data_IF_891116643763
#
_entry.id   IF_891116643763
#
_cell.length_a   1.000
_cell.length_b   1.000
_cell.length_c   1.000
_cell.angle_alpha   90.00
_cell.angle_beta   90.00
_cell.angle_gamma   90.00
#
_symmetry.space_group_name_H-M   'P 1'
#
loop_
_entity.id
_entity.type
_entity.pdbx_description
1 polymer ?
#
# COMPACT_ATOMS: atom_id res chain seq x y z
N UNK A 1 -8.82 -53.96 -38.74
CA UNK A 1 -6.67 -53.68 -39.52
C UNK A 1 -6.97 -52.52 -39.61
N UNK A 2 -5.62 -52.20 -38.25
CA UNK A 2 -4.80 -50.75 -39.33
C UNK A 2 -4.63 -50.68 -40.57
N UNK A 3 -5.10 -49.45 -41.29
CA UNK A 3 -4.67 -49.49 -42.55
C UNK A 3 -3.53 -48.32 -42.43
N UNK A 4 -2.18 -48.45 -42.69
CA UNK A 4 -1.55 -48.20 -42.82
C UNK A 4 -1.08 -47.00 -44.02
N UNK A 5 -1.69 -45.88 -44.13
CA UNK A 5 -2.03 -44.98 -45.16
C UNK A 5 -0.94 -44.19 -44.66
N UNK A 6 0.34 -44.47 -44.59
CA UNK A 6 1.49 -43.77 -44.87
C UNK A 6 1.40 -42.37 -45.64
N UNK A 7 0.93 -41.06 -44.99
CA UNK A 7 0.88 -40.28 -46.20
C UNK A 7 2.04 -39.36 -46.37
N UNK A 8 2.34 -39.81 -47.45
CA UNK A 8 3.56 -39.78 -48.02
C UNK A 8 3.31 -38.11 -48.71
N UNK A 9 3.31 -37.04 -48.11
CA UNK A 9 2.82 -35.46 -48.65
C UNK A 9 2.72 -34.73 -47.65
N UNK A 10 1.60 -34.92 -46.56
CA UNK A 10 1.18 -34.46 -46.02
C UNK A 10 2.32 -33.63 -44.68
N UNK A 11 3.32 -33.42 -44.76
CA UNK A 11 4.60 -32.70 -43.90
C UNK A 11 4.09 -33.25 -42.32
N UNK A 12 3.57 -34.59 -42.30
CA UNK A 12 3.45 -35.34 -41.04
C UNK A 12 4.78 -36.48 -40.94
N UNK A 13 4.89 -36.92 -39.37
CA UNK A 13 5.87 -37.99 -38.97
C UNK A 13 4.68 -38.77 -37.99
N UNK A 14 4.97 -39.93 -37.64
CA UNK A 14 3.89 -40.73 -36.85
C UNK A 14 5.20 -40.53 -35.33
N UNK A 15 3.81 -40.26 -34.49
CA UNK A 15 3.89 -40.16 -32.85
C UNK A 15 4.27 -41.43 -32.34
N UNK A 16 2.71 -42.10 -32.83
CA UNK A 16 2.28 -42.99 -31.90
C UNK A 16 1.51 -43.74 -33.05
N UNK A 17 2.01 -44.94 -33.28
CA UNK A 17 1.27 -46.08 -33.94
C UNK A 17 -0.24 -46.45 -34.08
N UNK A 18 -0.98 -46.74 -34.67
CA UNK A 18 -2.32 -47.62 -34.47
C UNK A 18 -2.24 -48.76 -33.83
N UNK A 19 -3.19 -48.63 -32.61
CA UNK A 19 -3.59 -50.05 -31.45
C UNK A 19 -5.30 -50.28 -31.96
N UNK A 20 -5.10 -51.60 -31.54
CA UNK A 20 -6.97 -52.33 -31.70
C UNK A 20 -7.80 -51.44 -31.29
N UNK A 21 -7.61 -50.41 -30.36
CA UNK A 21 -8.59 -49.39 -29.99
C UNK A 21 -7.96 -48.09 -30.08
N UNK A 22 -7.23 -47.53 -30.66
CA UNK A 22 -6.60 -46.12 -31.10
C UNK A 22 -6.23 -46.09 -32.11
N UNK A 23 -6.60 -45.19 -32.88
CA UNK A 23 -5.75 -44.71 -34.32
C UNK A 23 -4.35 -43.99 -34.27
N UNK A 24 -3.34 -43.75 -35.31
CA UNK A 24 -2.24 -43.36 -35.17
C UNK A 24 -2.43 -41.76 -34.84
N UNK A 25 -1.43 -41.58 -34.11
CA UNK A 25 -1.29 -40.01 -33.80
C UNK A 25 0.19 -39.73 -34.29
N UNK A 26 -0.24 -38.44 -35.39
CA UNK A 26 0.50 -37.72 -36.13
C UNK A 26 0.96 -36.21 -35.81
N UNK A 27 1.94 -36.01 -35.81
CA UNK A 27 2.62 -34.71 -35.54
C UNK A 27 3.89 -34.05 -36.84
N UNK A 28 3.86 -32.67 -36.65
CA UNK A 28 4.40 -31.99 -38.13
C UNK A 28 5.67 -33.05 -38.25
N UNK A 29 6.45 -32.81 -39.12
CA UNK A 29 8.10 -32.86 -39.50
C UNK A 29 8.98 -31.85 -39.07
N UNK A 30 9.96 -31.91 -39.14
CA UNK A 30 11.41 -30.53 -38.93
C UNK A 30 10.90 -29.43 -39.89
N UNK A 31 10.46 -28.66 -39.41
CA UNK A 31 10.08 -27.74 -40.98
C UNK A 31 8.89 -27.14 -41.19
N UNK A 32 8.07 -28.25 -40.78
CA UNK A 32 6.75 -27.54 -40.49
C UNK A 32 6.04 -27.66 -39.49
N UNK A 33 4.77 -26.53 -39.58
CA UNK A 33 3.85 -26.22 -38.68
C UNK A 33 2.21 -26.71 -38.93
N UNK A 34 1.94 -26.93 -37.75
CA UNK A 34 0.28 -27.54 -38.01
C UNK A 34 -0.81 -27.00 -38.49
N UNK A 35 -1.72 -26.82 -39.24
CA UNK A 35 -2.67 -25.98 -39.74
C UNK A 35 -3.89 -26.57 -39.45
N UNK A 36 -4.39 -27.82 -39.25
CA UNK A 36 -5.46 -28.33 -38.45
C UNK A 36 -4.91 -29.59 -37.73
N UNK A 37 -5.13 -29.04 -36.14
CA UNK A 37 -4.79 -29.89 -34.55
C UNK A 37 -6.58 -30.29 -34.45
N UNK A 38 -5.80 -31.67 -34.19
CA UNK A 38 -7.42 -32.22 -33.22
C UNK A 38 -6.84 -32.26 -31.84
N UNK A 39 -7.03 -32.77 -30.82
CA UNK A 39 -7.35 -33.25 -29.22
C UNK A 39 -6.30 -33.63 -29.30
N UNK A 40 -5.52 -34.33 -30.06
CA UNK A 40 -4.77 -35.80 -29.79
C UNK A 40 -3.38 -35.86 -31.00
N UNK A 41 -3.64 -34.72 -31.78
CA UNK A 41 -2.53 -35.18 -33.09
C UNK A 41 -3.11 -34.09 -34.08
N UNK A 42 -1.87 -33.51 -35.11
CA UNK A 42 -1.92 -33.08 -36.17
C UNK A 42 -2.59 -33.84 -37.93
N UNK A 43 -3.42 -32.90 -37.95
CA UNK A 43 -4.22 -33.71 -39.29
C UNK A 43 -3.44 -32.95 -40.81
N UNK A 44 -3.47 -31.89 -40.88
CA UNK A 44 -2.15 -31.44 -41.94
C UNK A 44 -1.16 -30.36 -41.41
N UNK A 45 0.23 -30.92 -42.23
CA UNK A 45 0.92 -29.61 -41.36
C UNK A 45 1.70 -29.20 -43.19
N UNK A 46 1.93 -27.67 -43.15
CA UNK A 46 2.38 -26.74 -43.67
C UNK A 46 3.72 -26.55 -43.73
N UNK A 47 4.82 -26.58 -45.04
CA UNK A 47 6.05 -26.53 -44.87
C UNK A 47 6.38 -24.61 -44.16
N UNK A 48 7.09 -24.56 -43.14
CA UNK A 48 7.62 -22.95 -42.92
C UNK A 48 7.92 -22.10 -44.09
N UNK A 49 7.77 -21.24 -44.49
CA UNK A 49 7.88 -20.38 -45.84
C UNK A 49 9.60 -20.10 -46.04
N UNK A 50 10.31 -20.99 -46.62
CA UNK A 50 11.77 -20.50 -46.68
C UNK A 50 11.59 -19.28 -47.24
N UNK A 51 12.60 -18.19 -46.77
CA UNK A 51 12.96 -16.95 -47.27
C UNK A 51 13.92 -17.42 -48.21
N UNK A 52 13.27 -16.17 -48.88
CA UNK A 52 14.02 -16.22 -50.31
C UNK A 52 15.56 -15.40 -50.59
N UNK A 53 16.90 -15.39 -51.20
CA UNK A 53 17.71 -14.98 -50.81
C UNK A 53 17.69 -13.08 -50.51
N UNK A 54 18.05 -12.58 -49.20
CA UNK A 54 18.05 -11.29 -49.17
C UNK A 54 16.99 -11.19 -48.06
N UNK A 55 15.98 -11.92 -48.26
CA UNK A 55 14.79 -12.14 -46.81
C UNK A 55 15.43 -12.73 -45.87
N UNK A 56 14.67 -12.32 -44.30
CA UNK A 56 15.49 -13.28 -43.23
C UNK A 56 14.25 -12.32 -42.35
N UNK A 57 13.92 -13.77 -41.39
CA UNK A 57 13.11 -14.03 -40.25
C UNK A 57 13.71 -13.00 -39.28
N UNK A 58 13.08 -11.60 -39.16
CA UNK A 58 13.54 -10.62 -37.59
C UNK A 58 13.00 -11.52 -36.58
N UNK A 59 13.61 -11.99 -35.83
CA UNK A 59 13.23 -12.31 -34.47
C UNK A 59 13.97 -11.72 -33.29
N UNK A 60 13.44 -10.75 -32.39
CA UNK A 60 13.68 -9.57 -31.94
C UNK A 60 13.91 -10.69 -30.28
N UNK A 61 14.81 -10.18 -29.54
CA UNK A 61 15.31 -10.88 -28.21
C UNK A 61 14.20 -10.30 -26.95
N UNK A 62 13.60 -11.43 -26.29
CA UNK A 62 13.07 -10.75 -25.12
C UNK A 62 12.42 -9.50 -24.65
N UNK A 63 13.99 -8.57 -24.65
CA UNK A 63 13.62 -6.60 -24.39
C UNK A 63 13.63 -6.40 -25.21
N UNK A 64 13.47 -6.68 -26.83
CA UNK A 64 13.47 -6.07 -27.54
C UNK A 64 11.85 -5.89 -28.03
N UNK A 65 11.52 -5.16 -28.98
CA UNK A 65 10.18 -5.30 -30.05
C UNK A 65 10.76 -4.69 -31.53
N UNK A 66 9.59 -5.59 -32.37
CA UNK A 66 9.76 -5.52 -33.94
C UNK A 66 9.50 -4.31 -33.94
N UNK A 67 10.20 -3.25 -35.02
CA UNK A 67 9.88 -1.94 -35.57
C UNK A 67 9.83 -2.28 -37.20
N UNK A 68 9.12 -2.69 -38.00
CA UNK A 68 9.01 -2.76 -39.43
C UNK A 68 10.23 -3.88 -39.45
N UNK A 69 11.62 -3.49 -39.95
CA UNK A 69 12.27 -4.15 -40.38
C UNK A 69 13.46 -4.40 -39.17
N UNK A 70 13.46 -3.80 -37.91
CA UNK A 70 14.42 -3.82 -37.05
C UNK A 70 14.02 -3.88 -36.15
N UNK A 71 15.04 -4.64 -34.63
CA UNK A 71 14.48 -4.79 -33.54
C UNK A 71 15.00 -3.67 -32.60
N UNK A 72 14.33 -3.52 -31.84
CA UNK A 72 14.84 -2.08 -30.92
C UNK A 72 14.48 -2.45 -29.50
N UNK A 73 15.44 -1.90 -28.55
CA UNK A 73 15.85 -2.02 -27.01
C UNK A 73 14.67 -1.55 -26.53
N UNK A 74 13.74 -2.26 -26.05
CA UNK A 74 12.45 -1.77 -24.45
C UNK A 74 13.39 -0.91 -23.73
N UNK A 75 12.67 -0.40 -23.43
CA UNK A 75 13.57 0.47 -21.93
C UNK A 75 13.02 -0.73 -20.58
N UNK A 76 13.53 -0.67 -19.96
CA UNK A 76 14.17 -2.10 -18.99
C UNK A 76 13.18 -1.83 -18.17
N UNK A 77 11.75 -2.52 -18.04
CA UNK A 77 10.36 -2.60 -17.24
C UNK A 77 11.06 -3.31 -16.42
N UNK A 78 10.74 -3.12 -14.71
CA UNK A 78 11.18 -4.24 -13.54
C UNK A 78 10.94 -5.42 -13.92
N UNK A 79 11.41 -6.55 -13.68
CA UNK A 79 11.59 -7.72 -13.77
C UNK A 79 10.27 -8.02 -13.32
N UNK A 80 9.12 -8.82 -13.58
CA UNK A 80 8.29 -9.64 -12.57
C UNK A 80 9.43 -10.92 -12.09
N UNK A 81 9.19 -11.29 -11.53
CA UNK A 81 9.56 -12.57 -10.33
C UNK A 81 8.29 -13.34 -10.28
N UNK A 82 8.22 -14.30 -11.51
CA UNK A 82 7.16 -15.46 -10.98
C UNK A 82 8.16 -16.12 -9.65
N UNK A 83 7.23 -15.83 -8.50
CA UNK A 83 7.54 -16.79 -6.86
C UNK A 83 6.28 -18.12 -7.45
N UNK A 84 6.99 -19.04 -6.50
CA UNK A 84 6.18 -20.50 -6.81
C UNK A 84 4.71 -20.31 -6.59
N UNK A 85 3.98 -21.56 -7.08
CA UNK A 85 2.10 -21.34 -7.57
C UNK A 85 1.55 -21.70 -5.98
N UNK A 86 1.89 -20.62 -5.05
CA UNK A 86 1.19 -20.31 -4.06
C UNK A 86 0.86 -19.35 -3.28
N UNK A 87 1.81 -17.78 -4.07
CA UNK A 87 1.45 -16.47 -3.68
C UNK A 87 0.98 -15.74 -4.28
N UNK A 88 -0.18 -15.30 -4.67
CA UNK A 88 -0.81 -14.19 -4.89
C UNK A 88 -0.21 -13.08 -4.14
N UNK A 89 1.07 -12.44 -4.21
CA UNK A 89 1.39 -11.17 -4.44
C UNK A 89 2.05 -10.76 -5.24
N UNK A 90 1.39 -9.92 -6.76
CA UNK A 90 2.64 -9.34 -7.51
C UNK A 90 3.32 -8.00 -6.92
N UNK A 91 3.92 -8.36 -5.93
CA UNK A 91 4.82 -7.43 -5.29
C UNK A 91 5.76 -7.28 -7.01
N UNK A 92 5.49 -5.89 -7.33
CA UNK A 92 6.53 -4.79 -8.39
C UNK A 92 7.85 -4.52 -7.62
N UNK A 93 8.71 -5.63 -7.61
CA UNK A 93 9.83 -5.29 -7.18
C UNK A 93 10.40 -4.51 -8.32
N UNK A 94 10.72 -2.88 -8.03
CA UNK A 94 11.27 -1.45 -8.11
C UNK A 94 11.52 -2.18 -10.01
N UNK A 95 10.11 -1.93 -10.60
CA UNK A 95 10.68 -1.26 -12.05
C UNK A 95 11.92 -0.77 -12.23
N UNK A 96 12.48 -0.49 -13.11
CA UNK A 96 13.84 -0.07 -13.33
C UNK A 96 13.78 1.55 -13.28
N UNK A 97 12.13 2.07 -13.61
CA UNK A 97 11.85 3.61 -13.15
C UNK A 97 11.54 3.76 -13.78
N UNK A 98 11.39 3.46 -14.86
CA UNK A 98 11.99 4.38 -16.44
C UNK A 98 10.64 3.65 -17.66
N UNK A 99 9.98 4.65 -18.15
CA UNK A 99 9.10 4.57 -19.38
C UNK A 99 9.77 5.54 -20.73
N UNK A 100 8.78 4.73 -21.68
CA UNK A 100 9.90 5.21 -22.76
C UNK A 100 8.67 6.82 -23.08
N UNK A 101 10.15 7.69 -23.36
CA UNK A 101 9.40 9.13 -23.83
C UNK A 101 9.22 9.07 -25.03
N UNK A 102 10.27 8.89 -26.21
CA UNK A 102 10.22 8.17 -27.65
C UNK A 102 10.42 7.23 -28.13
N UNK A 103 9.45 6.31 -28.92
CA UNK A 103 9.80 4.75 -29.34
C UNK A 103 10.90 5.35 -30.64
N UNK A 104 11.50 3.61 -30.79
CA UNK A 104 12.43 3.50 -31.65
C UNK A 104 12.17 4.35 -33.35
N UNK A 105 13.17 5.11 -33.63
CA UNK A 105 13.35 5.37 -35.24
C UNK A 105 14.49 4.91 -36.39
N UNK A 106 14.11 4.84 -37.17
CA UNK A 106 14.59 4.66 -38.21
C UNK A 106 16.29 4.25 -38.14
N UNK A 107 16.36 5.87 -37.69
CA UNK A 107 18.27 5.84 -37.23
C UNK A 107 18.26 6.38 -35.75
N UNK A 108 17.35 6.00 -34.39
CA UNK A 108 17.68 5.97 -33.23
C UNK A 108 16.99 4.98 -32.57
N UNK A 109 18.18 5.10 -31.54
CA UNK A 109 16.90 3.89 -30.88
C UNK A 109 15.96 4.55 -29.92
N UNK A 110 15.28 3.53 -28.86
CA UNK A 110 14.47 4.22 -28.24
C UNK A 110 14.83 4.58 -27.24
N UNK A 111 14.30 6.02 -26.82
CA UNK A 111 14.46 6.56 -25.68
C UNK A 111 13.82 6.41 -24.08
N UNK A 112 14.12 6.42 -23.28
CA UNK A 112 13.61 6.11 -22.03
C UNK A 112 13.62 7.16 -20.86
N UNK A 113 13.10 7.85 -19.87
CA UNK A 113 13.05 8.83 -19.11
C UNK A 113 12.38 7.77 -18.30
N UNK A 114 12.54 8.51 -16.45
CA UNK A 114 12.11 8.49 -15.11
C UNK A 114 10.27 8.36 -15.35
N UNK A 115 10.10 7.48 -14.32
CA UNK A 115 8.63 7.56 -14.02
C UNK A 115 8.21 8.33 -13.04
N UNK A 116 6.91 8.86 -12.78
CA UNK A 116 6.50 9.57 -11.51
C UNK A 116 7.10 8.95 -9.94
N UNK A 117 7.90 9.61 -9.44
CA UNK A 117 8.09 8.91 -8.31
C UNK A 117 9.68 8.28 -8.16
N UNK A 118 10.43 8.57 -9.65
CA UNK A 118 11.80 8.66 -9.62
C UNK A 118 12.26 9.72 -10.24
N UNK A 119 14.08 9.52 -10.12
CA UNK A 119 14.95 10.37 -11.10
C UNK A 119 15.84 9.81 -11.06
N UNK A 120 16.86 10.05 -12.42
CA UNK A 120 17.57 9.14 -13.12
C UNK A 120 19.04 9.24 -12.70
N UNK A 121 19.25 8.12 -12.57
CA UNK A 121 21.01 7.91 -11.88
C UNK A 121 21.58 7.67 -13.13
N UNK A 122 21.27 7.50 -14.24
CA UNK A 122 22.43 7.01 -15.15
C UNK A 122 21.80 8.09 -16.51
N UNK A 123 22.48 9.07 -16.76
CA UNK A 123 22.01 10.10 -17.77
C UNK A 123 22.70 9.47 -18.60
N UNK A 124 22.11 9.34 -20.10
CA UNK A 124 22.46 9.61 -21.49
C UNK A 124 21.55 10.59 -21.83
N UNK A 125 22.65 10.96 -23.50
CA UNK A 125 22.61 11.88 -24.45
C UNK A 125 21.66 12.14 -24.47
N UNK A 126 20.65 11.38 -24.51
CA UNK A 126 18.77 12.09 -24.48
C UNK A 126 17.82 11.23 -23.88
N UNK A 127 18.55 10.51 -22.68
CA UNK A 127 17.40 9.80 -22.35
C UNK A 127 18.31 9.14 -20.91
N UNK A 128 17.74 8.32 -20.38
CA UNK A 128 18.09 7.82 -18.95
C UNK A 128 17.72 6.20 -18.99
N UNK A 129 19.08 5.85 -18.69
CA UNK A 129 19.62 4.16 -18.51
C UNK A 129 18.92 3.73 -17.20
N UNK A 130 18.93 3.61 -16.17
CA UNK A 130 18.49 3.16 -14.76
C UNK A 130 18.07 5.15 -14.10
N UNK A 131 16.76 4.50 -13.60
CA UNK A 131 15.71 5.33 -12.57
C UNK A 131 15.78 4.88 -11.43
N UNK A 132 15.95 5.53 -10.09
CA UNK A 132 15.94 4.78 -9.05
C UNK A 132 14.61 5.98 -8.10
N UNK A 133 14.12 5.31 -7.53
CA UNK A 133 12.69 5.81 -7.01
C UNK A 133 13.15 6.62 -5.85
N UNK A 134 12.32 8.09 -5.64
CA UNK A 134 12.61 9.21 -5.12
C UNK A 134 12.38 8.87 -3.28
N UNK A 135 13.58 9.18 -2.58
CA UNK A 135 13.36 8.90 -1.00
C UNK A 135 12.06 9.43 -0.20
N UNK A 136 11.49 8.79 0.38
CA UNK A 136 10.65 8.97 1.35
C UNK A 136 11.17 9.87 2.72
N UNK A 137 10.71 11.37 3.05
CA UNK A 137 10.87 11.75 4.27
C UNK A 137 10.46 10.81 5.45
N UNK A 138 11.10 10.40 6.43
CA UNK A 138 10.94 10.39 7.81
C UNK A 138 9.79 10.88 8.60
N UNK A 139 9.06 10.95 9.38
CA UNK A 139 8.32 11.03 10.53
C UNK A 139 9.41 11.62 11.36
N UNK A 140 8.92 13.41 11.30
CA UNK A 140 9.89 14.33 11.78
C UNK A 140 10.43 15.00 11.08
N UNK A 141 10.71 14.95 9.92
CA UNK A 141 11.03 15.68 8.38
C UNK A 141 10.15 15.96 7.86
N UNK A 142 10.05 17.28 6.72
CA UNK A 142 9.56 17.75 5.50
C UNK A 142 9.95 17.68 4.08
N UNK A 143 9.60 17.90 3.36
CA UNK A 143 9.79 17.80 1.75
C UNK A 143 10.41 18.90 1.68
N UNK A 144 11.77 19.71 2.03
CA UNK A 144 12.16 20.58 1.44
C UNK A 144 12.43 21.24 -0.11
N UNK A 145 12.53 20.21 -0.45
CA UNK A 145 12.41 20.07 -2.08
C UNK A 145 12.08 18.72 -2.95
N UNK A 146 11.52 19.50 -3.90
CA UNK A 146 10.56 18.42 -4.35
C UNK A 146 11.45 17.35 -5.57
N UNK A 147 11.50 16.11 -5.23
CA UNK A 147 12.07 15.52 -6.46
C UNK A 147 11.61 15.71 -7.82
N UNK A 148 13.03 15.39 -8.74
CA UNK A 148 12.00 15.84 -10.46
C UNK A 148 12.84 14.30 -10.80
N UNK A 149 13.21 14.50 -12.18
CA UNK A 149 13.44 13.73 -13.03
C UNK A 149 14.78 13.26 -13.43
N UNK A 150 15.29 14.50 -12.61
CA UNK A 150 17.37 14.58 -12.31
C UNK A 150 17.95 14.21 -11.13
N UNK A 151 16.78 14.73 -10.07
CA UNK A 151 17.52 15.12 -8.72
C UNK A 151 16.13 13.95 -7.74
N UNK A 152 17.12 13.57 -6.94
CA UNK A 152 16.10 13.34 -5.74
C UNK A 152 15.68 13.82 -4.77
N UNK A 153 14.55 13.21 -4.16
CA UNK A 153 13.20 14.16 -2.77
C UNK A 153 14.72 15.19 -1.75
N UNK A 154 15.10 16.18 -1.34
CA UNK A 154 15.18 16.60 -0.18
C UNK A 154 14.68 16.61 0.99
N UNK A 155 15.08 16.33 2.31
CA UNK A 155 14.38 16.15 3.34
C UNK A 155 14.68 17.40 4.62
N UNK A 156 14.17 17.86 5.04
CA UNK A 156 14.93 18.65 6.52
C UNK A 156 14.25 18.48 7.54
N UNK A 157 14.72 18.52 9.01
CA UNK A 157 14.09 18.31 9.88
C UNK A 157 12.59 19.27 10.34
N UNK A 158 11.98 19.17 11.22
CA UNK A 158 11.18 19.93 12.04
C UNK A 158 11.57 20.30 13.21
N UNK A 159 11.34 22.08 12.79
CA UNK A 159 11.55 22.89 14.60
C UNK A 159 10.57 22.56 15.53
N UNK A 160 11.29 22.74 16.96
CA UNK A 160 10.34 22.81 17.84
C UNK A 160 9.17 23.44 17.86
N UNK A 161 8.01 22.64 18.22
CA UNK A 161 6.39 23.90 18.06
C UNK A 161 6.22 22.72 16.96
N UNK A 162 6.44 21.75 16.11
CA UNK A 162 5.78 21.83 14.85
C UNK A 162 6.22 20.22 14.82
N UNK A 163 5.28 19.77 13.48
CA UNK A 163 5.25 18.04 13.26
C UNK A 163 4.93 18.19 11.72
N UNK A 164 5.34 16.57 11.33
CA UNK A 164 5.05 16.34 9.95
C UNK A 164 5.42 14.63 10.04
N UNK A 165 4.41 14.09 9.65
CA UNK A 165 4.52 12.59 8.89
C UNK A 165 5.32 12.19 7.88
N UNK A 166 6.55 13.17 7.66
CA UNK A 166 6.85 13.04 6.37
C UNK A 166 6.63 12.95 5.13
N UNK A 167 5.31 13.34 4.82
CA UNK A 167 4.71 13.54 3.60
C UNK A 167 4.64 14.82 3.05
N UNK A 168 4.55 15.82 4.18
CA UNK A 168 3.73 17.40 3.76
C UNK A 168 5.32 18.04 3.56
N UNK A 169 5.31 19.73 2.40
CA UNK A 169 5.99 20.22 1.95
C UNK A 169 6.48 21.23 3.40
N UNK A 170 5.90 21.23 4.20
CA UNK A 170 6.13 21.79 5.36
C UNK A 170 5.90 21.33 6.56
N UNK A 171 6.51 21.67 7.86
CA UNK A 171 5.85 21.20 9.52
C UNK A 171 4.41 22.21 9.59
N UNK A 172 3.83 21.23 10.32
CA UNK A 172 2.53 21.93 10.93
C UNK A 172 2.55 22.58 12.38
N UNK A 173 2.22 23.30 12.94
CA UNK A 173 2.69 23.72 14.23
C UNK A 173 2.07 23.13 15.19
N UNK A 174 2.43 22.66 16.46
CA UNK A 174 1.60 21.87 17.63
C UNK A 174 0.15 22.64 17.33
N UNK A 175 -0.83 21.87 18.15
CA UNK A 175 -2.06 22.21 18.39
C UNK A 175 -1.90 23.12 20.00
N UNK A 176 -2.45 24.38 19.95
CA UNK A 176 -2.29 24.95 21.15
C UNK A 176 -3.39 24.17 22.46
N UNK A 177 -3.63 23.42 23.08
CA UNK A 177 -4.42 23.61 23.91
C UNK A 177 -5.31 23.86 24.73
N UNK A 178 -4.56 24.75 25.07
CA UNK A 178 -5.16 25.95 25.83
C UNK A 178 -6.15 27.10 25.50
N UNK A 179 -6.04 27.40 24.24
CA UNK A 179 -6.92 27.62 23.13
C UNK A 179 -7.66 27.47 23.18
N UNK A 180 -7.95 25.94 23.15
CA UNK A 180 -8.77 25.56 22.90
C UNK A 180 -9.73 25.09 24.00
N UNK A 181 -9.47 25.17 25.21
CA UNK A 181 -10.23 25.57 26.18
C UNK A 181 -9.71 23.65 26.87
N UNK A 182 -8.75 22.81 26.19
CA UNK A 182 -8.71 22.16 26.79
C UNK A 182 -7.27 21.23 27.63
N UNK A 183 -6.94 20.26 28.34
CA UNK A 183 -5.71 20.33 29.05
C UNK A 183 -4.98 19.25 27.95
N UNK A 184 -3.40 19.39 27.74
CA UNK A 184 -2.56 18.58 27.37
C UNK A 184 -2.11 17.53 28.10
N UNK A 185 -2.48 16.45 27.51
CA UNK A 185 -2.43 15.29 27.47
C UNK A 185 -1.24 14.66 27.50
N UNK A 186 -0.93 14.99 25.83
CA UNK A 186 0.26 14.55 25.65
C UNK A 186 1.23 15.47 24.85
N UNK A 187 2.49 15.52 25.10
CA UNK A 187 3.25 16.76 24.46
C UNK A 187 3.71 16.49 22.89
N UNK A 188 3.03 16.88 21.89
CA UNK A 188 3.41 17.00 20.96
C UNK A 188 4.87 16.70 20.51
N UNK A 189 5.57 15.79 19.24
CA UNK A 189 7.09 15.70 18.81
C UNK A 189 7.18 16.45 17.59
N UNK A 190 8.70 16.08 16.55
CA UNK A 190 8.24 16.84 15.62
C UNK A 190 7.45 15.68 14.72
N UNK A 191 7.33 14.32 15.04
CA UNK A 191 6.47 13.16 14.12
C UNK A 191 4.89 13.26 14.29
N UNK A 192 4.81 13.83 15.50
CA UNK A 192 3.30 13.48 15.98
C UNK A 192 2.53 15.08 16.53
N UNK A 193 1.81 15.18 16.29
CA UNK A 193 0.86 16.77 16.79
C UNK A 193 0.55 16.43 18.42
N UNK A 194 0.33 16.90 19.48
CA UNK A 194 -0.09 17.51 20.87
C UNK A 194 -1.76 16.57 21.00
N UNK A 195 -1.44 15.70 21.79
CA UNK A 195 -2.66 15.27 22.26
C UNK A 195 -3.57 16.61 23.15
N UNK A 196 -4.60 16.48 23.21
CA UNK A 196 -5.70 17.78 23.90
C UNK A 196 -6.52 16.43 24.21
N UNK A 197 -7.42 17.01 25.51
CA UNK A 197 -8.38 16.30 25.88
C UNK A 197 -8.93 17.25 27.42
N UNK A 198 -10.24 16.61 27.75
CA UNK A 198 -11.14 17.70 28.86
C UNK A 198 -10.76 17.42 30.08
N UNK A 199 -10.65 18.68 30.92
CA UNK A 199 -9.88 18.28 32.10
C UNK A 199 -11.54 17.60 33.16
N UNK A 200 -11.39 16.20 33.42
CA UNK A 200 -12.17 16.19 34.20
C UNK A 200 -11.99 16.60 35.85
N UNK A 201 -13.34 17.59 35.60
CA UNK A 201 -13.67 18.56 37.11
C UNK A 201 -14.01 17.46 38.22
N UNK A 202 -13.06 17.43 38.92
CA UNK A 202 -13.53 16.64 40.39
C UNK A 202 -14.17 17.90 41.28
N UNK A 203 -14.68 19.12 40.64
CA UNK A 203 -15.36 20.10 41.08
C UNK A 203 -16.52 19.69 41.32
N UNK A 204 -17.66 18.92 40.36
CA UNK A 204 -18.40 18.40 40.38
C UNK A 204 -19.06 17.53 42.07
N UNK A 205 -18.10 17.12 42.00
CA UNK A 205 -17.48 15.75 43.24
C UNK A 205 -17.68 16.64 44.70
N UNK A 206 -16.80 17.47 44.51
CA UNK A 206 -16.68 18.04 45.61
C UNK A 206 -17.44 19.04 45.94
N UNK A 207 -18.46 19.86 45.18
CA UNK A 207 -19.19 20.31 45.19
C UNK A 207 -20.44 19.77 45.86
N UNK A 208 -20.96 18.47 45.06
CA UNK A 208 -21.89 17.87 45.70
C UNK A 208 -21.90 17.01 47.26
N UNK A 209 -20.15 16.75 47.54
CA UNK A 209 -19.72 16.34 48.67
C UNK A 209 -20.05 17.25 49.68
N UNK A 210 -19.86 18.57 49.58
CA UNK A 210 -19.72 19.86 50.61
C UNK A 210 -21.61 19.83 50.80
N UNK A 211 -22.55 19.95 49.71
CA UNK A 211 -23.76 19.70 49.73
C UNK A 211 -24.30 19.07 50.59
N UNK A 212 -23.76 17.94 50.31
CA UNK A 212 -24.30 16.80 51.40
C UNK A 212 -23.57 17.07 52.91
N UNK A 213 -22.59 17.32 53.15
CA UNK A 213 -22.44 17.64 54.30
C UNK A 213 -22.77 18.65 54.90
N UNK A 214 -22.90 20.08 54.74
CA UNK A 214 -24.19 21.19 55.04
C UNK A 214 -25.59 19.96 55.27
N UNK A 215 -26.34 19.53 54.28
CA UNK A 215 -27.68 18.82 54.18
C UNK A 215 -27.83 18.11 55.54
N UNK A 216 -26.68 17.40 55.90
CA UNK A 216 -26.31 16.02 56.89
C UNK A 216 -25.99 16.97 58.28
N UNK A 217 -25.38 17.83 58.17
CA UNK A 217 -25.16 18.70 59.42
C UNK A 217 -26.36 19.36 60.13
N UNK A 218 -26.94 20.14 59.30
CA UNK A 218 -28.48 20.60 59.46
C UNK A 218 -29.11 19.97 60.12
N UNK A 219 -29.44 18.17 59.60
CA UNK A 219 -30.33 17.71 60.18
C UNK A 219 -29.39 16.95 61.16
N UNK A 220 -28.71 16.85 61.29
CA UNK A 220 -27.82 15.82 62.22
C UNK A 220 -27.76 17.30 63.91
N UNK A 221 -27.54 18.45 63.55
CA UNK A 221 -27.48 19.57 64.40
C UNK A 221 -29.12 19.48 64.98
N UNK A 222 -30.24 19.35 64.01
CA UNK A 222 -31.48 19.61 64.15
C UNK A 222 -32.23 18.22 65.26
N UNK A 223 -31.69 17.22 64.63
CA UNK A 223 -31.90 16.12 65.91
C UNK A 223 -31.15 16.08 67.08
N UNK A 224 -30.07 16.62 67.37
CA UNK A 224 -29.16 16.94 68.36
C UNK A 224 -29.87 18.01 69.61
N UNK A 225 -30.35 18.64 68.80
CA UNK A 225 -30.52 19.92 69.80
C UNK A 225 -32.32 19.67 69.97
N UNK A 226 -33.39 19.09 69.48
CA UNK A 226 -34.00 18.28 69.76
C UNK A 226 -34.72 17.40 70.36
N UNK A 227 -33.43 16.42 70.56
CA UNK A 227 -32.99 15.28 71.40
C UNK A 227 -32.33 16.03 72.86
N UNK A 228 -31.57 16.96 72.76
CA UNK A 228 -31.45 17.89 73.78
C UNK A 228 -32.00 18.43 74.55
N UNK A 229 -33.26 19.12 73.93
CA UNK A 229 -34.51 20.18 74.36
C UNK A 229 -35.29 19.11 75.02
N UNK A 230 -35.56 17.77 74.33
CA UNK A 230 -36.57 16.95 74.69
C UNK A 230 -36.08 16.32 76.59
N UNK A 231 -34.66 16.30 76.60
CA UNK A 231 -34.12 15.85 77.76
C UNK A 231 -33.97 16.74 78.94
N UNK A 232 -33.60 17.96 78.36
CA UNK A 232 -33.83 19.05 79.04
C UNK A 232 -35.00 19.62 79.88
N UNK A 233 -36.16 19.10 79.95
CA UNK A 233 -37.60 19.61 80.47
C UNK A 233 -37.73 18.45 81.86
N UNK A 234 -37.48 18.71 82.85
CA UNK A 234 -37.60 17.78 84.09
C UNK A 234 -39.15 18.02 84.27
N UNK A 235 -39.69 17.06 84.65
CA UNK A 235 -41.13 16.97 85.02
C UNK A 235 -41.15 17.69 86.64
N UNK A 236 -41.66 19.05 86.84
CA UNK A 236 -42.22 19.44 88.40
C UNK A 236 -43.55 19.85 87.72
N UNK A 237 -44.72 19.13 88.93
CA UNK A 237 -45.26 19.40 90.25
C UNK A 237 -46.39 18.35 90.62
N UNK A 238 -45.29 17.53 91.37
CA UNK A 238 -46.76 16.76 92.20
C UNK A 238 -46.43 17.02 93.85
N UNK A 239 -46.78 18.45 94.60
CA UNK A 239 -46.87 18.68 95.62
C UNK A 239 -48.24 19.55 95.87
N UNK A 240 -48.83 19.24 96.83
CA UNK A 240 -49.97 19.66 97.64
C UNK A 240 -51.20 18.89 97.14
N UNK A 241 -51.10 17.64 97.34
CA UNK A 241 -52.43 17.28 98.44
C UNK A 241 -52.17 16.31 99.87
N UNK A 242 -52.19 16.91 100.99
CA UNK A 242 -52.19 15.95 101.87
C UNK A 242 -52.31 17.05 103.31
N UNK A 243 -53.10 18.22 103.69
CA UNK A 243 -53.62 17.87 105.09
C UNK A 243 -54.96 18.85 105.29
N UNK A 244 -56.01 18.19 105.94
CA UNK A 244 -56.71 18.74 106.64
C UNK A 244 -58.21 19.82 106.08
#
# INVERSE_FOLDING_TARGET
>A
MCNLYVFTGAGLKEKRGCEITADTVCEPMEGFYCTDSTSEGCVVAQKHRSCEPGQFIITCHQTEYKMGEKCCLMCPIGMFQLFPPYMWNLYMFTGAGLKEKLGCQLNADTVCEPMEGFYCTDLKSEGCAAAQKHRRCEPGQFISKMGTASTDTECSECSSGSFSDGTMLSCQPHTQCEKENLQLIKAGTSSTDAECGEKSSNTTGIVIGVLFFLVAATIGGGVFLWKYHKNTKPSEMNKYKLKY
#
